data_IF_886746140222
#
_entry.id   IF_886746140222
#
_cell.length_a   1.000
_cell.length_b   1.000
_cell.length_c   1.000
_cell.angle_alpha   90.00
_cell.angle_beta   90.00
_cell.angle_gamma   90.00
#
_symmetry.space_group_name_H-M   'P 1'
#
loop_
_entity.id
_entity.type
_entity.pdbx_description
1 polymer ?
#
# COMPACT_ATOMS: atom_id res chain seq x y z
N UNK A 1 -26.74 -18.99 -14.20
CA UNK A 1 -26.48 -19.20 -12.76
C UNK A 1 -26.17 -17.99 -11.68
N UNK A 2 -26.80 -17.99 -10.65
CA UNK A 2 -26.19 -16.55 -9.56
C UNK A 2 -25.01 -16.28 -9.35
N UNK A 3 -24.37 -15.95 -9.67
CA UNK A 3 -23.14 -15.53 -9.68
C UNK A 3 -22.32 -15.59 -8.12
N UNK A 4 -23.19 -14.94 -7.04
CA UNK A 4 -22.92 -15.64 -5.95
C UNK A 4 -23.04 -16.52 -4.81
N UNK A 5 -24.05 -17.05 -5.92
CA UNK A 5 -24.12 -18.79 -5.49
C UNK A 5 -23.27 -19.59 -5.85
N UNK A 6 -22.98 -19.58 -6.78
CA UNK A 6 -21.12 -19.83 -7.18
C UNK A 6 -20.47 -19.98 -6.64
N UNK A 7 -19.78 -18.31 -6.11
CA UNK A 7 -18.92 -18.01 -5.24
C UNK A 7 -19.14 -18.45 -3.83
N UNK A 8 -20.25 -18.71 -3.15
CA UNK A 8 -20.23 -19.36 -1.94
C UNK A 8 -20.56 -20.60 -1.88
N UNK A 9 -20.68 -21.44 -3.39
CA UNK A 9 -19.79 -22.39 -3.46
C UNK A 9 -18.99 -23.07 -3.39
N UNK A 10 -18.13 -22.31 -4.35
CA UNK A 10 -16.57 -22.79 -4.50
C UNK A 10 -15.69 -22.22 -2.96
N UNK A 11 -16.30 -21.22 -2.32
CA UNK A 11 -15.47 -21.11 -0.73
C UNK A 11 -16.10 -22.59 -0.11
N UNK A 12 -17.22 -22.82 -0.22
CA UNK A 12 -17.86 -24.04 0.72
C UNK A 12 -16.85 -25.41 0.78
N UNK A 13 -16.72 -25.54 -1.05
CA UNK A 13 -16.43 -26.76 -1.07
C UNK A 13 -14.56 -26.82 -1.29
N UNK A 14 -13.94 -26.09 -1.15
CA UNK A 14 -12.65 -25.89 -0.87
C UNK A 14 -12.06 -25.07 0.71
N UNK A 15 -11.97 -26.22 1.46
CA UNK A 15 -10.72 -25.99 2.40
C UNK A 15 -9.92 -25.09 2.35
N UNK A 16 -8.92 -24.82 1.17
CA UNK A 16 -8.20 -24.13 1.09
C UNK A 16 -8.23 -22.35 0.92
N UNK A 17 -9.51 -22.17 0.37
CA UNK A 17 -10.62 -21.13 0.47
C UNK A 17 -11.14 -20.61 1.26
N UNK A 18 -11.63 -21.34 2.39
CA UNK A 18 -11.30 -20.65 3.40
C UNK A 18 -10.13 -20.67 4.71
N UNK A 19 -9.11 -21.33 4.50
CA UNK A 19 -8.05 -20.82 5.16
C UNK A 19 -7.33 -19.39 4.46
N UNK A 20 -7.69 -19.02 3.36
CA UNK A 20 -7.70 -18.25 2.48
C UNK A 20 -8.15 -16.91 2.97
N UNK A 21 -9.84 -16.69 2.92
CA UNK A 21 -10.27 -16.32 3.36
C UNK A 21 -9.72 -15.48 5.09
N UNK A 22 -9.55 -16.65 6.10
CA UNK A 22 -9.26 -16.41 7.07
C UNK A 22 -7.69 -15.90 7.07
N UNK A 23 -7.07 -16.13 6.29
CA UNK A 23 -5.68 -15.10 5.78
C UNK A 23 -6.25 -13.49 5.84
N UNK A 24 -6.81 -13.53 4.66
CA UNK A 24 -7.54 -12.47 4.42
C UNK A 24 -7.85 -11.24 5.32
N UNK A 25 -9.01 -11.78 6.01
CA UNK A 25 -9.48 -11.19 7.31
C UNK A 25 -8.45 -10.92 8.47
N UNK A 26 -7.31 -11.85 8.59
CA UNK A 26 -6.22 -11.68 9.46
C UNK A 26 -5.21 -10.42 8.99
N UNK A 27 -5.37 -10.28 7.50
CA UNK A 27 -4.34 -9.20 7.48
C UNK A 27 -5.32 -7.97 7.33
N UNK A 28 -5.70 -7.93 7.66
CA UNK A 28 -6.85 -6.95 8.09
C UNK A 28 -6.95 -6.53 9.34
N UNK A 29 -7.19 -7.32 10.05
CA UNK A 29 -6.53 -7.16 11.23
C UNK A 29 -5.21 -6.50 11.66
N UNK A 30 -3.95 -6.95 10.89
CA UNK A 30 -2.74 -6.43 11.00
C UNK A 30 -3.01 -5.41 10.49
N UNK A 31 -3.38 -4.94 9.13
CA UNK A 31 -3.09 -3.79 8.93
C UNK A 31 -4.04 -2.84 9.57
N UNK A 32 -5.16 -3.05 10.68
CA UNK A 32 -5.81 -2.08 11.94
C UNK A 32 -4.35 -1.65 12.80
N UNK A 33 -4.00 -2.75 13.18
CA UNK A 33 -2.23 -2.50 14.26
C UNK A 33 -1.52 -1.19 13.39
N UNK A 34 -1.38 -1.66 12.45
CA UNK A 34 -0.28 -1.01 11.46
C UNK A 34 -0.83 0.18 11.21
N UNK A 35 -1.95 0.64 10.74
CA UNK A 35 -2.43 2.29 10.94
C UNK A 35 -2.47 2.98 12.40
N UNK A 36 -2.82 1.83 13.13
CA UNK A 36 -3.01 2.42 14.66
C UNK A 36 -1.31 3.20 15.10
N UNK A 37 -0.67 2.43 14.56
CA UNK A 37 0.83 2.91 15.23
C UNK A 37 0.88 4.22 14.27
N UNK A 38 0.86 4.10 13.25
CA UNK A 38 1.43 5.20 12.34
C UNK A 38 0.41 6.38 11.94
N UNK A 39 -0.75 6.62 12.39
CA UNK A 39 -2.22 6.87 11.99
C UNK A 39 -1.79 8.13 13.50
N UNK A 40 -0.75 9.16 13.51
CA UNK A 40 -0.85 10.22 14.74
C UNK A 40 -2.19 10.63 14.85
N UNK A 41 -3.38 10.88 13.89
CA UNK A 41 -4.48 11.07 14.03
C UNK A 41 -5.50 10.39 14.78
N UNK A 42 -5.44 9.32 15.35
CA UNK A 42 -5.64 8.35 16.36
C UNK A 42 -5.38 8.78 17.21
N UNK A 43 -4.26 9.25 17.75
CA UNK A 43 -3.90 9.44 19.14
C UNK A 43 -3.62 11.14 19.70
N UNK A 44 -5.36 11.78 19.30
CA UNK A 44 -5.55 12.30 20.39
C UNK A 44 -4.67 13.93 20.52
N UNK A 45 -3.75 14.37 19.64
CA UNK A 45 -2.93 15.40 19.74
C UNK A 45 -2.51 16.44 18.36
N UNK A 46 -2.48 16.06 17.86
CA UNK A 46 -1.80 16.43 16.63
C UNK A 46 -2.71 16.76 15.22
N UNK A 47 -2.53 17.94 15.00
CA UNK A 47 -3.49 18.60 13.95
C UNK A 47 -2.40 18.35 12.72
N UNK A 48 -2.54 16.86 12.09
CA UNK A 48 -1.81 16.50 11.02
C UNK A 48 -2.54 16.51 10.32
N UNK A 49 -1.90 17.35 9.00
CA UNK A 49 -3.13 17.80 7.62
C UNK A 49 -3.20 16.24 7.19
N UNK A 50 -4.74 16.23 6.78
CA UNK A 50 -5.46 15.31 6.13
C UNK A 50 -4.57 15.06 4.74
N UNK A 51 -4.42 14.27 4.26
CA UNK A 51 -3.96 14.32 3.07
C UNK A 51 -5.04 13.54 1.97
N UNK A 52 -5.14 14.15 0.73
CA UNK A 52 -5.77 13.95 -0.09
C UNK A 52 -5.26 12.86 -0.86
N UNK A 53 -5.62 11.61 -2.05
CA UNK A 53 -5.61 11.41 -2.73
C UNK A 53 -5.95 12.38 -4.13
N UNK A 54 -4.82 12.48 -5.33
CA UNK A 54 -5.49 13.59 -6.30
C UNK A 54 -6.64 12.98 -6.72
N UNK A 55 -6.97 12.52 -6.72
CA UNK A 55 -8.19 12.19 -7.35
C UNK A 55 -9.38 12.08 -6.80
N UNK A 56 -9.26 12.26 -5.23
CA UNK A 56 -10.39 12.66 -4.83
C UNK A 56 -10.09 14.46 -3.70
N UNK A 57 -9.41 15.41 -4.40
CA UNK A 57 -9.44 16.90 -4.06
C UNK A 57 -10.36 17.29 -2.82
N UNK A 58 -11.24 16.80 -2.44
CA UNK A 58 -12.43 17.28 -2.51
C UNK A 58 -12.31 16.76 -0.75
N UNK A 59 -11.50 15.58 -0.14
CA UNK A 59 -11.83 14.73 1.19
C UNK A 59 -11.22 16.04 2.26
N UNK A 60 -10.98 17.06 2.29
CA UNK A 60 -10.40 17.92 3.41
C UNK A 60 -11.93 19.04 3.37
N UNK A 61 -12.66 19.10 2.39
CA UNK A 61 -13.79 19.97 2.48
C UNK A 61 -14.87 19.20 3.37
N UNK A 62 -15.23 17.68 3.40
CA UNK A 62 -16.19 16.85 3.71
C UNK A 62 -15.82 16.73 5.65
N UNK A 63 -14.59 17.07 5.85
CA UNK A 63 -14.90 17.39 7.32
C UNK A 63 -15.16 15.60 8.08
N UNK A 64 -14.91 14.89 7.51
CA UNK A 64 -15.60 13.55 7.65
C UNK A 64 -14.61 12.83 8.98
N UNK A 65 -13.03 13.46 8.66
CA UNK A 65 -12.25 12.69 9.32
C UNK A 65 -11.44 13.40 10.72
N UNK A 66 -12.57 15.17 11.04
CA UNK A 66 -12.41 15.76 11.93
C UNK A 66 -12.97 15.31 13.04
N UNK A 67 -13.75 14.57 13.25
CA UNK A 67 -14.97 14.28 14.18
C UNK A 67 -14.65 12.97 15.05
N UNK A 68 -15.38 12.67 16.09
CA UNK A 68 -15.12 11.09 16.92
C UNK A 68 -15.12 9.91 16.04
N UNK A 69 -15.87 10.02 14.54
CA UNK A 69 -16.25 9.25 13.93
C UNK A 69 -14.50 8.20 13.22
N UNK A 70 -13.80 8.83 13.09
CA UNK A 70 -12.56 7.50 12.67
C UNK A 70 -12.74 6.59 13.68
N UNK A 71 -12.74 7.29 14.82
CA UNK A 71 -12.34 6.20 16.12
C UNK A 71 -13.09 5.08 16.00
N UNK A 72 -14.32 5.73 16.12
CA UNK A 72 -15.66 4.76 16.27
C UNK A 72 -15.66 3.79 14.80
N UNK A 73 -15.21 4.52 13.53
CA UNK A 73 -14.81 3.71 12.30
C UNK A 73 -13.85 2.26 12.37
N UNK A 74 -12.76 3.38 13.22
CA UNK A 74 -11.75 2.00 13.30
C UNK A 74 -12.43 0.82 13.97
N UNK A 75 -12.64 1.11 15.29
CA UNK A 75 -13.16 -0.03 16.13
C UNK A 75 -14.11 -0.71 15.24
N UNK A 76 -15.17 -0.53 14.58
CA UNK A 76 -16.02 -1.13 13.59
C UNK A 76 -15.38 -1.66 12.78
N UNK A 77 -14.17 -1.33 12.38
CA UNK A 77 -13.44 -2.41 10.96
C UNK A 77 -12.61 -3.40 11.71
N UNK A 78 -12.00 -3.13 12.85
CA UNK A 78 -11.14 -4.18 13.47
C UNK A 78 -12.14 -5.15 14.35
N UNK A 79 -13.39 -5.18 14.74
CA UNK A 79 -14.46 -5.61 15.08
C UNK A 79 -14.93 -6.82 13.95
N UNK A 80 -15.54 -6.35 12.73
CA UNK A 80 -15.76 -6.85 11.62
C UNK A 80 -14.74 -7.70 10.85
N UNK A 81 -13.48 -7.34 10.86
CA UNK A 81 -12.44 -8.45 10.49
C UNK A 81 -12.49 -9.79 11.66
N UNK A 82 -12.17 -9.39 13.59
CA UNK A 82 -11.59 -10.56 14.13
C UNK A 82 -13.07 -11.53 13.33
N UNK A 83 -14.40 -11.12 13.62
CA UNK A 83 -15.45 -11.75 13.68
C UNK A 83 -15.71 -12.78 11.70
N UNK A 84 -15.18 -11.97 10.96
CA UNK A 84 -14.47 -12.48 9.47
C UNK A 84 -13.33 -13.45 9.68
N UNK A 85 -12.59 -13.22 10.47
CA UNK A 85 -11.33 -14.01 10.88
C UNK A 85 -12.02 -15.16 11.61
N UNK A 86 -12.77 -15.32 13.02
CA UNK A 86 -13.56 -16.27 13.63
C UNK A 86 -13.98 -16.96 12.82
N UNK A 87 -15.11 -16.28 11.89
CA UNK A 87 -16.38 -17.21 10.91
C UNK A 87 -16.06 -18.09 9.67
N UNK A 88 -14.61 -17.63 9.26
CA UNK A 88 -13.87 -18.47 8.21
C UNK A 88 -13.11 -19.95 8.58
N UNK A 89 -12.77 -19.49 10.26
CA UNK A 89 -12.19 -20.65 10.75
C UNK A 89 -12.86 -21.67 11.04
N UNK A 90 -14.56 -21.12 11.46
CA UNK A 90 -15.69 -22.10 11.86
C UNK A 90 -16.26 -23.16 10.70
N UNK A 91 -15.95 -22.69 9.36
CA UNK A 91 -16.16 -23.41 8.16
C UNK A 91 -17.55 -23.32 8.02
N UNK A 92 -18.66 -23.22 8.92
CA UNK A 92 -20.01 -23.71 8.75
C UNK A 92 -20.86 -22.09 8.44
N UNK A 93 -19.95 -21.28 8.57
CA UNK A 93 -20.76 -19.91 8.03
C UNK A 93 -20.60 -19.11 6.78
N UNK A 94 -19.84 -19.60 5.77
CA UNK A 94 -19.61 -19.09 4.62
C UNK A 94 -19.91 -18.18 3.98
N UNK A 95 -21.28 -17.96 4.08
CA UNK A 95 -22.45 -16.65 3.84
C UNK A 95 -22.18 -15.24 4.75
N UNK A 96 -21.99 -15.37 5.66
CA UNK A 96 -21.27 -14.72 6.73
C UNK A 96 -20.00 -14.25 6.74
N UNK A 97 -19.05 -15.43 7.00
CA UNK A 97 -18.12 -14.58 6.87
C UNK A 97 -17.28 -14.38 5.52
N UNK A 98 -18.16 -14.47 4.31
CA UNK A 98 -17.97 -13.32 3.11
C UNK A 98 -18.42 -12.58 3.34
N UNK A 99 -19.64 -11.78 3.61
CA UNK A 99 -20.42 -11.03 4.10
C UNK A 99 -19.62 -9.77 4.83
N UNK A 100 -19.08 -10.50 6.14
CA UNK A 100 -17.69 -9.70 6.93
C UNK A 100 -16.71 -9.47 6.04
N UNK A 101 -15.58 -9.96 5.90
CA UNK A 101 -14.89 -9.95 4.84
C UNK A 101 -15.32 -8.93 3.70
N UNK A 102 -16.25 -8.55 3.16
CA UNK A 102 -17.06 -7.78 2.13
C UNK A 102 -17.60 -6.30 3.07
N UNK A 103 -17.80 -6.45 3.98
CA UNK A 103 -17.85 -5.24 4.53
C UNK A 103 -16.69 -4.35 5.32
N UNK A 104 -15.83 -5.52 5.78
CA UNK A 104 -13.97 -5.01 6.23
C UNK A 104 -13.55 -4.13 5.21
N UNK A 105 -13.31 -4.68 3.88
CA UNK A 105 -12.83 -4.15 2.73
C UNK A 105 -13.26 -2.86 2.02
N UNK A 106 -14.74 -2.64 2.16
CA UNK A 106 -15.87 -1.41 1.93
C UNK A 106 -15.07 -0.52 3.34
N UNK A 107 -15.11 -0.78 4.40
CA UNK A 107 -14.35 -0.24 5.56
C UNK A 107 -12.97 0.38 5.10
N UNK A 108 -12.53 -0.73 4.67
CA UNK A 108 -10.77 -0.41 4.51
C UNK A 108 -11.03 0.53 3.49
N UNK A 109 -11.50 0.24 2.49
CA UNK A 109 -11.44 1.19 1.42
C UNK A 109 -11.64 2.55 1.19
N UNK A 110 -13.04 2.56 2.27
CA UNK A 110 -13.48 4.25 2.41
C UNK A 110 -12.52 4.68 3.88
N UNK A 111 -12.17 4.25 4.61
CA UNK A 111 -10.77 4.92 5.00
C UNK A 111 -9.67 5.25 4.28
N UNK A 112 -8.84 4.46 3.38
CA UNK A 112 -7.81 4.32 2.74
C UNK A 112 -8.09 5.48 1.61
N UNK A 113 -9.29 5.32 1.35
CA UNK A 113 -9.60 6.70 0.19
C UNK A 113 -9.90 7.98 1.17
N UNK A 114 -10.52 8.11 2.61
CA UNK A 114 -10.83 8.98 2.98
C UNK A 114 -8.98 9.88 3.26
N UNK A 115 -8.45 9.24 3.37
CA UNK A 115 -7.06 9.87 3.98
C UNK A 115 -5.74 8.79 3.31
N UNK A 116 -5.15 9.87 2.50
CA UNK A 116 -4.21 9.20 1.93
C UNK A 116 -2.72 8.71 2.42
N UNK A 117 -3.04 9.43 3.86
CA UNK A 117 -1.40 9.18 4.50
C UNK A 117 -1.10 7.26 5.68
N UNK A 118 -2.34 6.80 4.78
CA UNK A 118 -2.96 5.47 5.28
C UNK A 118 -2.33 4.80 3.97
N UNK A 119 -1.47 5.01 2.89
CA UNK A 119 -1.08 4.66 2.14
C UNK A 119 0.24 4.29 2.65
N UNK A 120 0.16 2.43 2.37
CA UNK A 120 1.66 1.70 2.61
C UNK A 120 1.12 0.78 0.88
N UNK A 121 2.65 0.49 1.20
CA UNK A 121 3.17 -0.02 -0.48
C UNK A 121 2.19 -1.09 -0.75
N UNK A 122 1.74 -2.03 0.20
CA UNK A 122 1.28 -3.25 0.00
C UNK A 122 -0.31 -3.05 0.14
N UNK A 123 -0.67 -2.15 0.43
CA UNK A 123 -2.28 -1.87 0.69
C UNK A 123 -2.98 -2.30 -0.94
N UNK A 124 -2.99 -1.47 -1.98
CA UNK A 124 -3.01 -1.79 -3.28
C UNK A 124 -3.38 -3.19 -3.70
N UNK A 125 -2.51 -3.86 -3.04
CA UNK A 125 -2.25 -5.30 -4.04
C UNK A 125 -3.00 -6.27 -2.18
N UNK A 126 -3.18 -5.72 -1.24
CA UNK A 126 -4.55 -6.63 -0.16
C UNK A 126 -5.75 -6.26 -0.86
N UNK A 127 -6.03 -5.12 -1.04
CA UNK A 127 -7.35 -4.35 -1.72
C UNK A 127 -7.71 -5.20 -3.08
N UNK A 128 -6.97 -5.15 -3.80
CA UNK A 128 -6.94 -6.04 -4.89
C UNK A 128 -7.29 -7.62 -4.82
N UNK A 129 -6.40 -7.95 -3.95
CA UNK A 129 -6.71 -9.65 -3.81
C UNK A 129 -7.96 -9.83 -2.95
N UNK A 130 -8.46 -9.15 -1.82
CA UNK A 130 -10.03 -9.11 -1.51
C UNK A 130 -10.82 -8.84 -2.33
N UNK A 131 -10.87 -8.26 -3.58
CA UNK A 131 -11.69 -7.94 -4.46
C UNK A 131 -11.85 -9.45 -5.54
N UNK A 132 -10.36 -9.31 -5.89
CA UNK A 132 -10.46 -10.87 -6.74
C UNK A 132 -11.09 -12.01 -5.60
N UNK A 133 -10.96 -12.36 -4.43
CA UNK A 133 -11.50 -13.16 -3.66
C UNK A 133 -12.72 -13.15 -3.54
N UNK A 134 -13.43 -11.93 -3.17
CA UNK A 134 -14.72 -11.97 -3.49
C UNK A 134 -15.78 -11.98 -4.86
N UNK A 135 -15.09 -11.72 -5.62
CA UNK A 135 -15.93 -11.17 -7.05
C UNK A 135 -15.28 -12.29 -8.02
N UNK A 136 -14.03 -12.71 -8.19
CA UNK A 136 -13.25 -13.30 -9.23
C UNK A 136 -13.33 -14.71 -9.28
N UNK A 137 -14.21 -16.32 -9.63
CA UNK A 137 -14.04 -17.16 -9.67
C UNK A 137 -12.74 -17.64 -10.01
N UNK A 138 -12.16 -19.39 -9.58
CA UNK A 138 -11.01 -19.46 -9.51
C UNK A 138 -9.96 -18.79 -9.03
N UNK A 139 -9.90 -18.31 -7.54
CA UNK A 139 -9.58 -17.88 -6.69
C UNK A 139 -8.32 -18.20 -6.46
N UNK A 140 -8.14 -19.90 -6.29
CA UNK A 140 -7.06 -20.15 -6.35
C UNK A 140 -5.85 -19.82 -7.16
N UNK A 141 -6.21 -19.48 -8.47
CA UNK A 141 -5.37 -19.80 -9.30
C UNK A 141 -5.27 -18.39 -9.55
N UNK A 142 -5.86 -17.35 -9.32
CA UNK A 142 -5.42 -15.70 -9.41
C UNK A 142 -4.73 -15.43 -8.26
N UNK A 143 -4.61 -15.76 -6.96
CA UNK A 143 -4.01 -15.72 -5.82
C UNK A 143 -2.37 -15.93 -6.06
N UNK A 144 -2.19 -17.32 -6.54
CA UNK A 144 -1.16 -17.72 -7.32
C UNK A 144 -0.75 -16.47 -8.18
N UNK A 145 -1.32 -16.24 -9.29
CA UNK A 145 -0.24 -15.35 -10.55
C UNK A 145 -0.33 -13.95 -9.54
N UNK A 146 -0.81 -13.46 -8.86
CA UNK A 146 -0.60 -12.32 -8.87
C UNK A 146 0.13 -11.89 -7.77
N UNK A 147 0.39 -12.79 -6.44
CA UNK A 147 1.83 -13.05 -5.88
C UNK A 147 2.72 -12.90 -6.80
N UNK A 148 2.80 -13.65 -7.55
CA UNK A 148 4.17 -14.17 -8.70
C UNK A 148 4.10 -12.56 -9.47
N UNK A 149 3.77 -11.86 -9.61
CA UNK A 149 3.51 -10.66 -10.29
C UNK A 149 4.16 -9.76 -9.55
N UNK A 150 3.43 -10.04 -8.28
CA UNK A 150 3.89 -8.87 -7.02
C UNK A 150 5.22 -8.71 -6.89
N UNK A 151 5.82 -10.04 -6.70
CA UNK A 151 7.05 -10.09 -6.03
C UNK A 151 8.22 -9.25 -8.03
N UNK A 152 8.27 -9.97 -8.94
CA UNK A 152 8.35 -9.94 -10.39
C UNK A 152 8.24 -8.32 -10.00
N UNK A 153 6.72 -7.15 -10.10
CA UNK A 153 7.00 -6.25 -10.37
C UNK A 153 7.87 -5.43 -9.21
N UNK A 154 7.80 -5.98 -7.78
CA UNK A 154 8.69 -5.24 -6.94
C UNK A 154 9.85 -5.33 -7.14
N UNK A 155 10.89 -6.13 -7.70
CA UNK A 155 11.86 -6.47 -7.95
C UNK A 155 12.25 -5.53 -8.68
N UNK A 156 11.47 -5.42 -9.57
CA UNK A 156 11.70 -4.66 -11.05
C UNK A 156 12.02 -3.08 -10.45
N UNK A 157 11.24 -2.53 -9.34
CA UNK A 157 10.96 -1.33 -9.25
C UNK A 157 12.28 -1.37 -8.57
N UNK A 158 12.31 -2.19 -7.76
CA UNK A 158 14.29 -1.89 -7.18
C UNK A 158 15.16 -2.22 -7.83
N UNK A 159 15.13 -2.91 -9.09
CA UNK A 159 15.86 -2.34 -9.94
C UNK A 159 16.62 -1.69 -10.30
N UNK A 160 16.67 0.03 -9.56
CA UNK A 160 17.12 0.91 -9.61
C UNK A 160 18.73 1.52 -9.12
N UNK A 161 19.46 2.38 -9.96
CA UNK A 161 21.03 2.27 -8.86
C UNK A 161 20.70 2.72 -7.89
N UNK A 162 19.68 3.50 -7.07
CA UNK A 162 19.49 4.09 -5.86
C UNK A 162 19.33 3.31 -4.67
N UNK A 163 18.24 1.60 -4.99
CA UNK A 163 18.18 1.20 -4.45
C UNK A 163 18.95 -0.11 -3.99
N UNK A 164 20.40 -0.31 -5.38
CA UNK A 164 20.85 -1.06 -5.14
C UNK A 164 22.39 -0.92 -4.54
N UNK A 165 22.39 0.66 -4.84
CA UNK A 165 23.43 1.31 -3.80
C UNK A 165 23.26 1.09 -2.12
N UNK A 166 21.95 0.33 -1.80
CA UNK A 166 22.11 0.24 -0.41
C UNK A 166 22.26 1.34 0.43
N UNK A 167 21.57 2.53 0.06
CA UNK A 167 22.01 3.87 1.27
C UNK A 167 20.44 4.11 1.64
N UNK A 168 19.17 3.63 1.28
CA UNK A 168 18.52 3.20 2.11
C UNK A 168 18.36 2.30 3.54
N UNK A 169 19.18 1.43 3.17
CA UNK A 169 19.65 0.59 4.85
C UNK A 169 20.40 1.20 5.38
N UNK A 170 21.32 2.10 5.39
CA UNK A 170 22.17 2.71 6.11
C UNK A 170 22.05 3.09 7.23
N UNK A 171 20.40 3.87 7.73
CA UNK A 171 20.28 4.63 8.82
C UNK A 171 19.12 2.93 9.60
N UNK A 172 19.03 1.64 9.19
CA UNK A 172 18.79 0.44 10.11
C UNK A 172 19.96 -1.04 9.79
N UNK A 173 20.69 -0.77 9.38
CA UNK A 173 21.68 -1.73 9.46
C UNK A 173 23.24 -1.49 9.91
N UNK A 174 23.70 -1.88 10.70
CA UNK A 174 25.07 -1.53 10.53
C UNK A 174 26.32 -1.98 10.16
N UNK A 175 25.94 -2.29 9.07
CA UNK A 175 26.70 -2.42 7.89
C UNK A 175 27.52 -1.44 7.14
N UNK A 176 28.94 -1.85 6.75
CA UNK A 176 29.51 -0.79 5.50
C UNK A 176 28.64 -0.39 4.17
N UNK A 177 28.53 0.33 3.55
CA UNK A 177 27.89 0.23 2.25
C UNK A 177 27.92 -0.43 1.76
N UNK A 178 28.86 -1.04 1.14
CA UNK A 178 29.96 -2.08 0.50
C UNK A 178 28.88 -3.28 0.19
N UNK A 179 28.36 -3.61 1.47
CA UNK A 179 27.73 -5.00 2.31
C UNK A 179 26.78 -4.99 2.34
N UNK A 180 25.75 -3.85 2.19
CA UNK A 180 24.71 -3.11 1.86
C UNK A 180 24.20 -3.15 0.12
N UNK A 181 24.72 -2.56 -0.65
CA UNK A 181 25.00 -3.31 -1.92
C UNK A 181 24.31 -4.44 -2.32
N UNK A 182 25.42 -5.55 -1.84
CA UNK A 182 25.15 -7.00 -1.92
C UNK A 182 24.05 -7.43 -0.99
N UNK A 183 23.75 -6.99 -0.22
CA UNK A 183 21.94 -7.92 0.23
C UNK A 183 20.96 -6.96 -0.34
N UNK A 184 20.85 -5.72 -1.06
CA UNK A 184 20.12 -5.33 -1.81
C UNK A 184 19.89 -6.01 -3.26
N UNK A 185 21.38 -6.19 -3.71
CA UNK A 185 21.27 -7.02 -5.25
C UNK A 185 20.78 -8.32 -4.83
N UNK A 186 21.33 -9.14 -3.36
CA UNK A 186 20.76 -10.79 -3.23
C UNK A 186 18.97 -10.53 -2.93
N UNK A 187 18.68 -9.15 -2.58
CA UNK A 187 17.08 -9.83 -2.14
C UNK A 187 16.30 -9.32 -3.46
N UNK A 188 16.90 -8.51 -4.11
CA UNK A 188 15.96 -8.31 -5.61
C UNK A 188 16.60 -9.78 -6.38
N UNK A 189 17.36 -10.97 -6.17
CA UNK A 189 17.91 -11.77 -6.79
C UNK A 189 16.95 -12.16 -6.02
N UNK A 190 16.51 -12.45 -4.58
CA UNK A 190 15.40 -13.57 -3.97
C UNK A 190 14.15 -12.81 -4.54
N UNK A 191 13.68 -12.10 -5.20
CA UNK A 191 12.32 -11.79 -5.26
C UNK A 191 12.45 -11.86 -7.08
N UNK A 192 13.35 -12.22 -7.58
CA UNK A 192 13.47 -12.96 -9.49
C UNK A 192 13.58 -13.96 -9.38
N UNK A 193 13.93 -15.29 -8.65
CA UNK A 193 14.06 -16.25 -9.13
C UNK A 193 13.44 -17.35 -7.83
N UNK A 194 13.07 -17.07 -7.06
CA UNK A 194 12.52 -17.85 -6.09
C UNK A 194 10.77 -17.69 -5.92
N UNK A 195 10.17 -16.89 -6.58
CA UNK A 195 8.83 -16.91 -6.98
C UNK A 195 8.58 -17.93 -8.13
N UNK A 196 9.67 -18.28 -9.07
CA UNK A 196 9.25 -19.19 -10.20
C UNK A 196 9.44 -20.54 -9.61
N UNK A 197 10.27 -20.70 -8.77
CA UNK A 197 9.93 -22.30 -7.54
C UNK A 197 9.18 -22.19 -6.73
N UNK A 198 8.37 -20.96 -6.38
CA UNK A 198 6.68 -21.38 -6.15
C UNK A 198 5.55 -21.94 -6.52
N UNK A 199 5.63 -22.26 -8.01
CA UNK A 199 4.81 -22.84 -9.45
C UNK A 199 5.87 -24.55 -9.88
N UNK A 200 6.71 -24.46 -8.76
CA UNK A 200 7.20 -25.94 -9.02
C UNK A 200 6.46 -27.17 -8.90
N UNK A 201 6.02 -28.33 -9.70
CA UNK A 201 5.47 -29.04 -9.23
C UNK A 201 6.15 -29.95 -8.01
N UNK A 202 7.39 -29.95 -8.07
CA UNK A 202 8.45 -30.32 -6.93
C UNK A 202 8.69 -29.68 -5.99
N UNK A 203 8.19 -30.77 -4.73
CA UNK A 203 8.15 -30.26 -3.51
C UNK A 203 8.96 -29.60 -2.92
N UNK A 204 10.67 -30.00 -3.15
CA UNK A 204 11.94 -29.88 -2.40
C UNK A 204 11.62 -28.22 -2.75
N UNK A 205 11.72 -28.12 -4.21
CA UNK A 205 12.18 -26.47 -4.98
C UNK A 205 11.23 -25.72 -4.41
N UNK A 206 9.85 -26.18 -4.05
CA UNK A 206 8.51 -25.24 -3.25
C UNK A 206 9.24 -25.04 -2.04
N UNK A 207 9.97 -26.40 -1.29
CA UNK A 207 9.98 -25.68 0.13
C UNK A 207 11.64 -24.71 0.56
N UNK A 208 12.46 -24.74 -0.48
CA UNK A 208 13.88 -23.86 -0.35
C UNK A 208 13.08 -23.06 -0.77
N UNK A 209 12.08 -22.18 -2.11
CA UNK A 209 10.91 -21.15 -2.44
C UNK A 209 10.52 -20.56 -1.00
N UNK A 210 9.91 -21.46 -0.17
CA UNK A 210 8.93 -20.75 0.62
C UNK A 210 9.80 -20.89 1.82
N UNK A 211 10.89 -21.44 2.06
CA UNK A 211 12.02 -21.29 3.38
C UNK A 211 12.33 -19.78 3.13
N UNK A 212 13.06 -19.33 1.95
CA UNK A 212 14.14 -18.72 1.59
C UNK A 212 13.10 -17.12 1.50
N UNK A 213 11.89 -17.30 0.69
CA UNK A 213 11.05 -15.94 0.67
C UNK A 213 10.82 -15.84 2.35
N UNK A 214 10.02 -16.50 3.03
CA UNK A 214 9.85 -16.45 4.67
C UNK A 214 11.12 -16.09 4.82
N UNK A 215 12.32 -16.49 5.18
CA UNK A 215 13.51 -15.79 5.44
C UNK A 215 13.86 -14.75 5.42
N UNK A 216 13.63 -14.44 4.01
CA UNK A 216 13.86 -13.22 3.49
C UNK A 216 13.34 -11.98 4.04
N UNK A 217 12.01 -12.22 4.20
CA UNK A 217 10.51 -11.52 4.44
C UNK A 217 10.66 -11.25 5.87
N UNK A 218 11.08 -12.53 7.06
CA UNK A 218 11.59 -12.19 8.64
C UNK A 218 12.78 -11.44 8.78
N UNK A 219 13.46 -11.27 7.84
CA UNK A 219 15.06 -10.59 8.02
C UNK A 219 14.66 -9.00 7.78
N UNK A 220 13.92 -8.67 6.73
CA UNK A 220 12.94 -7.77 6.38
C UNK A 220 12.12 -6.90 7.06
N UNK A 221 11.42 -7.58 7.49
CA UNK A 221 10.54 -7.20 8.75
C UNK A 221 11.18 -6.65 10.31
N UNK A 222 12.35 -7.92 10.25
CA UNK A 222 13.35 -7.17 11.46
C UNK A 222 13.91 -5.77 11.59
N UNK A 223 14.37 -5.63 10.14
CA UNK A 223 15.04 -4.24 9.99
C UNK A 223 14.17 -3.13 9.81
N UNK A 224 13.57 -2.91 8.62
CA UNK A 224 12.27 -2.09 8.49
C UNK A 224 11.03 -1.99 9.06
N UNK A 225 10.91 -2.90 9.80
CA UNK A 225 9.65 -2.85 10.38
C UNK A 225 8.02 -3.22 9.63
N UNK A 226 8.18 -3.24 8.57
CA UNK A 226 7.15 -2.61 7.15
C UNK A 226 6.56 -4.02 7.33
N UNK A 227 4.96 -3.20 7.40
CA UNK A 227 3.59 -4.24 6.97
C UNK A 227 3.71 -5.51 5.72
N UNK A 228 4.49 -4.99 5.10
CA UNK A 228 4.53 -5.53 3.48
C UNK A 228 5.26 -6.87 3.57
N UNK A 229 6.11 -6.67 4.55
CA UNK A 229 7.07 -8.75 4.94
C UNK A 229 6.18 -9.62 5.57
N UNK A 230 5.02 -8.81 6.47
CA UNK A 230 3.86 -9.41 7.43
C UNK A 230 2.83 -10.32 6.63
N UNK A 231 2.38 -9.56 5.32
CA UNK A 231 1.49 -9.40 4.29
C UNK A 231 2.11 -10.72 3.40
N UNK A 232 3.64 -10.94 3.02
CA UNK A 232 4.03 -11.50 1.98
C UNK A 232 4.35 -12.94 2.30
N UNK A 233 4.73 -12.94 3.46
CA UNK A 233 5.06 -13.86 4.99
C UNK A 233 3.55 -15.37 5.13
N UNK A 234 2.25 -14.39 4.70
CA UNK A 234 1.30 -15.37 5.16
C UNK A 234 0.69 -15.53 3.74
N UNK A 235 0.99 -14.79 3.03
CA UNK A 235 0.52 -15.46 0.87
C UNK A 235 1.63 -16.25 1.08
N UNK A 236 3.08 -16.32 1.32
CA UNK A 236 3.76 -17.99 0.78
C UNK A 236 3.17 -18.39 1.63
N UNK A 237 2.53 -18.86 2.91
CA UNK A 237 2.44 -19.46 3.40
C UNK A 237 0.89 -20.26 2.95
N UNK A 238 0.23 -19.20 2.36
CA UNK A 238 -1.23 -19.88 1.50
C UNK A 238 -0.59 -20.92 0.50
N UNK A 239 0.52 -19.88 -0.22
CA UNK A 239 0.69 -20.95 -1.23
C UNK A 239 1.80 -22.34 -0.75
N UNK A 240 2.11 -22.66 0.07
CA UNK A 240 2.50 -23.67 0.94
C UNK A 240 1.06 -24.96 1.24
N UNK A 241 -0.03 -24.40 2.12
CA UNK A 241 -1.20 -24.93 1.64
C UNK A 241 -1.53 -25.48 0.77
N UNK A 242 -1.56 -24.17 -0.25
CA UNK A 242 -2.41 -24.45 -1.71
C UNK A 242 -1.50 -25.80 -2.16
N UNK A 243 -0.33 -25.82 -2.26
CA UNK A 243 0.79 -26.88 -2.81
C UNK A 243 0.10 -28.03 -2.55
N UNK A 244 -0.24 -28.24 -1.04
CA UNK A 244 -0.32 -29.45 -0.43
C UNK A 244 -2.05 -30.22 -0.18
N UNK A 245 -2.91 -28.92 -0.58
CA UNK A 245 -4.36 -29.13 -1.35
C UNK A 245 -4.04 -29.98 -2.47
N UNK A 246 -3.69 -28.89 -3.49
CA UNK A 246 -3.54 -29.72 -4.91
C UNK A 246 -2.80 -30.90 -4.93
N UNK A 247 -2.23 -31.70 -4.63
CA UNK A 247 -1.27 -32.74 -4.36
C UNK A 247 -2.34 -33.59 -3.88
N UNK A 248 -3.36 -33.42 -2.60
CA UNK A 248 -4.18 -34.32 -2.27
C UNK A 248 -5.52 -34.47 -3.42
N UNK A 249 -5.77 -33.29 -3.71
CA UNK A 249 -6.77 -33.40 -4.76
C UNK A 249 -6.69 -33.96 -6.30
N UNK A 250 -5.14 -33.92 -6.72
CA UNK A 250 -5.00 -35.02 -7.40
C UNK A 250 -4.84 -36.32 -7.86
N UNK A 251 -4.63 -36.61 -6.36
CA UNK A 251 -4.87 -37.71 -5.90
C UNK A 251 -6.42 -38.61 -5.86
N UNK A 252 -7.20 -38.06 -5.35
CA UNK A 252 -8.72 -37.95 -5.54
C UNK A 252 -9.51 -37.47 -6.41
N UNK A 253 -8.99 -36.59 -7.77
CA UNK A 253 -9.83 -36.15 -8.94
C UNK A 253 -9.40 -36.88 -9.54
N UNK A 254 -8.87 -37.94 -9.71
CA UNK A 254 -9.36 -39.39 -10.50
C UNK A 254 -10.52 -39.60 -11.14
N UNK A 255 -11.50 -39.39 -10.07
CA UNK A 255 -13.34 -39.55 -10.14
C UNK A 255 -14.32 -38.62 -10.18
N UNK A 256 -13.88 -37.46 -10.11
CA UNK A 256 -14.69 -35.97 -9.89
C UNK A 256 -14.75 -35.40 -11.29
N UNK A 257 -14.65 -35.33 -11.90
CA UNK A 257 -14.57 -34.64 -13.14
C UNK A 257 -15.68 -34.11 -13.68
N UNK A 258 -17.06 -35.08 -13.04
CA UNK A 258 -18.34 -34.76 -13.90
C UNK A 258 -19.59 -34.37 -13.25
N UNK A 259 -19.52 -33.37 -12.07
CA UNK A 259 -20.65 -33.32 -11.61
C UNK A 259 -20.69 -31.97 -11.70
N UNK A 260 -19.86 -31.06 -11.50
CA UNK A 260 -19.72 -29.62 -11.94
C UNK A 260 -18.80 -29.54 -12.84
N UNK A 261 -19.26 -27.93 -14.21
CA UNK A 261 -17.95 -27.50 -14.75
C UNK A 261 -16.83 -27.02 -13.99
N UNK A 262 -15.91 -26.77 -14.42
CA UNK A 262 -15.19 -26.08 -13.70
C UNK A 262 -14.93 -24.91 -14.50
N UNK A 263 -14.66 -23.57 -13.19
CA UNK A 263 -15.00 -22.44 -13.50
C UNK A 263 -13.82 -22.02 -14.74
N UNK A 264 -14.28 -20.60 -15.67
CA UNK A 264 -13.61 -20.34 -17.12
C UNK A 264 -12.14 -20.43 -16.39
N UNK A 265 -11.19 -20.72 -16.94
CA UNK A 265 -9.81 -20.33 -16.75
C UNK A 265 -9.71 -18.93 -17.11
N UNK A 266 -10.41 -18.25 -18.00
CA UNK A 266 -9.97 -17.03 -18.32
C UNK A 266 -10.41 -16.00 -17.30
N UNK A 267 -10.33 -16.34 -16.16
CA UNK A 267 -10.64 -14.94 -15.37
C UNK A 267 -9.23 -14.61 -14.23
N UNK A 268 -8.49 -15.88 -14.94
CA UNK A 268 -6.65 -15.54 -14.44
C UNK A 268 -6.03 -14.22 -15.10
N UNK A 269 -6.20 -14.51 -15.86
CA UNK A 269 -5.20 -13.78 -17.55
C UNK A 269 -5.74 -12.33 -17.52
N UNK A 270 -7.44 -12.70 -17.39
CA UNK A 270 -8.19 -10.84 -17.32
C UNK A 270 -7.48 -10.14 -15.86
N UNK A 271 -7.54 -11.08 -14.92
CA UNK A 271 -7.53 -10.12 -13.25
C UNK A 271 -5.85 -10.32 -13.51
N UNK A 272 -4.66 -11.03 -13.65
CA UNK A 272 -3.43 -10.31 -13.82
C UNK A 272 -3.16 -9.25 -14.99
N UNK A 273 -3.69 -9.14 -16.23
CA UNK A 273 -3.62 -7.90 -17.11
C UNK A 273 -3.83 -6.80 -16.57
N UNK A 274 -5.35 -6.56 -15.80
CA UNK A 274 -6.01 -5.76 -14.78
C UNK A 274 -4.90 -5.34 -14.23
N UNK A 275 -4.40 -6.10 -13.00
CA UNK A 275 -2.91 -5.74 -12.09
C UNK A 275 -2.34 -5.40 -12.84
N UNK A 276 -1.34 -5.88 -13.98
CA UNK A 276 -0.28 -5.15 -14.68
C UNK A 276 -0.71 -3.62 -14.90
N UNK A 277 -2.26 -3.48 -15.60
CA UNK A 277 -2.14 -2.42 -15.90
C UNK A 277 -2.22 -1.20 -14.93
N UNK A 278 -2.76 -1.67 -13.48
CA UNK A 278 -2.64 -0.66 -12.71
C UNK A 278 -1.62 -0.49 -12.17
N UNK A 279 -0.09 -1.20 -12.21
CA UNK A 279 0.86 -1.20 -11.73
C UNK A 279 1.96 -0.32 -13.21
N UNK A 280 1.54 -0.21 -13.71
CA UNK A 280 1.62 0.12 -15.12
C UNK A 280 2.41 2.07 -14.57
N UNK A 281 3.24 2.24 -15.04
CA UNK A 281 3.67 3.67 -14.80
C UNK A 281 2.95 5.07 -15.48
N UNK A 282 2.46 4.85 -16.80
CA UNK A 282 1.52 5.36 -17.27
C UNK A 282 0.02 5.90 -17.22
N UNK A 283 -0.11 5.17 -16.05
CA UNK A 283 -1.46 4.94 -14.91
C UNK A 283 -1.46 6.44 -14.57
N UNK A 284 -2.31 7.56 -14.78
CA UNK A 284 -2.20 9.29 -14.28
C UNK A 284 -2.59 8.98 -13.09
N UNK A 285 -2.01 10.30 -12.45
CA UNK A 285 -2.04 9.96 -10.68
C UNK A 285 -3.54 10.39 -10.18
N UNK A 286 -3.89 11.14 -11.18
CA UNK A 286 -5.75 11.12 -11.23
C UNK A 286 -6.40 10.06 -11.47
N UNK A 287 -6.13 8.99 -11.37
CA UNK A 287 -6.66 7.84 -12.28
C UNK A 287 -7.41 7.26 -10.72
N UNK A 288 -8.49 6.58 -10.02
CA UNK A 288 -8.81 5.77 -9.38
C UNK A 288 -8.38 4.64 -9.51
N UNK A 289 -7.75 4.02 -10.45
CA UNK A 289 -6.73 2.86 -10.44
C UNK A 289 -5.32 2.70 -9.55
N UNK A 290 -4.94 4.11 -8.98
CA UNK A 290 -3.82 4.24 -8.79
C UNK A 290 -4.47 3.93 -7.28
N UNK A 291 -5.37 3.57 -6.72
CA UNK A 291 -5.49 2.91 -5.42
C UNK A 291 -5.17 1.56 -5.44
N UNK A 292 -5.10 0.81 -6.44
CA UNK A 292 -4.42 -1.07 -6.63
C UNK A 292 -3.41 -0.23 -6.98
N UNK A 293 -2.70 0.50 -7.26
CA UNK A 293 -1.14 1.11 -7.65
C UNK A 293 -0.22 0.54 -6.21
N UNK A 294 0.70 -0.28 -5.85
CA UNK A 294 1.73 -0.88 -5.26
C UNK A 294 2.77 0.05 -5.57
N UNK A 295 2.82 1.15 -4.36
CA UNK A 295 4.39 1.97 -4.80
C UNK A 295 5.24 1.09 -4.29
N UNK A 296 6.54 1.47 -4.74
CA UNK A 296 7.97 0.75 -4.81
C UNK A 296 8.46 2.00 -3.67
N UNK A 297 9.52 1.14 -2.44
CA UNK A 297 10.39 1.71 -1.13
C UNK A 297 10.85 2.97 -1.77
N UNK A 298 10.39 4.02 -1.34
CA UNK A 298 10.85 5.32 -1.22
C UNK A 298 12.54 5.60 -1.74
N UNK A 299 12.60 5.75 -2.27
CA UNK A 299 14.39 6.44 -3.15
C UNK A 299 14.37 7.54 -1.85
N UNK A 300 15.78 7.41 -0.99
CA UNK A 300 15.85 8.67 -0.37
C UNK A 300 16.41 9.90 -1.47
N UNK A 301 14.94 10.53 -0.82
CA UNK A 301 15.16 11.86 -1.77
C UNK A 301 15.36 13.32 -0.82
N UNK A 302 16.59 14.08 -0.65
CA UNK A 302 16.06 15.18 0.11
C UNK A 302 15.46 16.10 -0.81
N UNK A 303 14.23 16.49 0.39
CA UNK A 303 13.70 17.72 0.69
C UNK A 303 13.82 18.79 1.05
N UNK A 304 13.35 19.72 0.39
CA UNK A 304 13.88 21.41 1.03
C UNK A 304 12.64 22.26 0.97
N UNK A 305 12.16 22.68 1.93
CA UNK A 305 10.68 23.45 2.21
C UNK A 305 11.46 24.80 1.89
N UNK A 306 11.28 25.94 1.67
CA UNK A 306 11.53 27.00 1.85
C UNK A 306 10.68 28.27 1.47
N UNK A 307 9.90 29.05 2.29
CA UNK A 307 9.06 29.79 2.58
C UNK A 307 9.72 31.27 2.52
N UNK A 308 8.96 32.08 2.25
CA UNK A 308 9.63 33.34 2.12
C UNK A 308 8.05 34.60 2.42
N UNK A 309 7.78 34.85 3.31
CA UNK A 309 6.78 35.83 3.83
C UNK A 309 6.91 37.23 3.63
N UNK A 310 6.77 37.81 2.33
CA UNK A 310 6.37 39.03 2.17
C UNK A 310 5.50 40.12 2.63
N UNK A 311 6.66 40.86 3.49
CA UNK A 311 5.77 42.46 4.01
C UNK A 311 5.69 43.52 3.56
N UNK A 312 5.17 44.61 3.91
CA UNK A 312 5.25 45.99 2.96
C UNK A 312 6.98 46.54 3.05
N UNK A 313 7.60 46.29 4.20
CA UNK A 313 9.28 46.54 3.63
C UNK A 313 10.08 45.81 4.09
N UNK A 314 10.09 44.40 4.15
CA UNK A 314 11.13 43.35 4.13
C UNK A 314 10.49 42.10 3.66
N UNK A 315 11.41 41.63 3.76
CA UNK A 315 11.50 39.87 3.22
C UNK A 315 11.95 38.91 4.58
N UNK A 316 10.90 38.22 4.95
CA UNK A 316 11.45 37.48 5.67
C UNK A 316 11.50 35.69 5.43
N UNK A 317 12.27 34.76 5.53
CA UNK A 317 12.03 33.29 5.30
C UNK A 317 11.69 33.05 6.43
N UNK A 318 10.69 32.23 6.06
CA UNK A 318 10.07 31.41 7.44
C UNK A 318 10.09 29.62 7.30
N UNK A 319 10.79 28.93 8.17
CA UNK A 319 10.62 27.56 8.37
C UNK A 319 9.39 26.99 9.11
N UNK A 320 9.39 25.62 8.41
CA UNK A 320 8.71 25.17 9.50
C UNK A 320 9.15 24.04 10.31
N UNK A 321 9.28 24.34 11.62
CA UNK A 321 9.45 23.71 12.65
C UNK A 321 8.75 22.33 12.37
N UNK A 322 7.34 22.57 12.19
CA UNK A 322 6.19 21.25 12.62
C UNK A 322 6.68 20.26 11.21
N UNK A 323 7.01 20.77 9.93
CA UNK A 323 7.15 19.65 8.98
C UNK A 323 8.38 18.71 9.47
N UNK A 324 9.74 19.59 10.07
CA UNK A 324 10.79 19.09 10.63
C UNK A 324 10.68 17.96 11.41
N UNK A 325 9.12 17.72 12.05
CA UNK A 325 9.03 16.70 13.05
C UNK A 325 8.39 15.52 12.70
N UNK A 326 8.05 15.40 11.73
CA UNK A 326 7.20 14.65 10.40
C UNK A 326 8.15 13.74 10.37
N UNK A 327 8.00 12.09 10.02
CA UNK A 327 8.54 11.08 9.23
C UNK A 327 9.25 12.08 7.80
N UNK A 328 9.96 11.26 7.01
CA UNK A 328 10.99 12.07 5.96
C UNK A 328 10.03 11.18 4.95
N UNK A 329 9.45 10.76 5.00
CA UNK A 329 8.61 10.45 3.82
C UNK A 329 7.06 10.79 3.11
N UNK A 330 7.09 11.75 5.10
CA UNK A 330 5.43 12.40 5.12
C UNK A 330 5.88 13.98 4.71
N UNK A 331 7.47 14.68 5.13
CA UNK A 331 7.95 15.29 4.83
C UNK A 331 8.33 15.77 3.53
N UNK A 332 8.63 14.50 2.54
CA UNK A 332 8.91 15.07 1.05
C UNK A 332 7.72 14.36 0.30
N UNK A 333 6.68 14.46 0.92
CA UNK A 333 5.61 14.47 0.42
C UNK A 333 4.84 15.96 -0.19
N UNK A 334 4.77 16.34 -1.38
CA UNK A 334 4.02 17.73 -2.06
C UNK A 334 3.11 18.14 -1.69
N UNK A 335 2.15 17.73 -1.58
CA UNK A 335 0.85 18.05 -0.64
C UNK A 335 1.18 18.36 0.51
N UNK A 336 1.77 17.74 1.37
CA UNK A 336 1.83 18.08 2.70
C UNK A 336 2.61 19.03 2.76
N UNK A 337 3.79 19.60 1.93
CA UNK A 337 4.59 21.01 1.93
C UNK A 337 3.85 22.22 1.58
N UNK A 338 2.71 22.00 0.86
CA UNK A 338 1.99 22.54 0.03
C UNK A 338 0.80 23.27 1.07
N UNK A 339 0.50 22.47 2.01
CA UNK A 339 -1.01 22.60 2.22
C UNK A 339 -0.01 23.07 3.63
N UNK A 340 0.94 22.62 4.00
CA UNK A 340 1.66 23.44 5.43
C UNK A 340 2.13 25.06 5.01
N UNK A 341 2.45 24.78 3.87
CA UNK A 341 2.74 26.24 3.57
C UNK A 341 1.88 27.21 3.15
N UNK A 342 0.12 26.96 2.70
CA UNK A 342 -0.77 27.15 3.23
C UNK A 342 -1.17 27.77 4.63
N UNK A 343 -0.81 26.65 5.67
CA UNK A 343 -0.85 27.27 7.05
C UNK A 343 -0.61 28.90 7.77
N UNK A 344 0.14 28.60 6.99
CA UNK A 344 1.27 29.95 7.45
C UNK A 344 0.69 31.15 6.99
N UNK A 345 0.09 31.30 5.30
CA UNK A 345 -1.14 32.46 5.23
C UNK A 345 -2.17 32.59 6.59
N UNK A 346 -2.63 31.79 7.14
CA UNK A 346 -3.58 31.76 8.51
C UNK A 346 -2.61 32.49 9.59
N UNK A 347 -1.72 32.53 9.82
CA UNK A 347 -0.77 32.77 11.14
C UNK A 347 -0.68 34.45 10.87
N UNK A 348 -0.23 34.55 9.63
CA UNK A 348 0.20 35.78 9.20
C UNK A 348 -0.72 37.16 8.31
N UNK A 349 -2.21 36.31 8.55
CA UNK A 349 -3.28 36.89 7.95
C UNK A 349 -3.53 38.08 8.79
N UNK A 350 -3.28 38.29 10.27
CA UNK A 350 -3.93 39.30 10.95
C UNK A 350 -2.57 40.52 10.97
N UNK A 351 -1.42 40.12 10.22
CA UNK A 351 -0.21 41.21 10.38
C UNK A 351 -1.06 42.54 8.99
N UNK A 352 -0.93 43.10 9.52
CA UNK A 352 -0.76 44.55 8.25
C UNK A 352 0.12 44.81 7.48
N UNK A 353 0.93 44.60 7.79
CA UNK A 353 2.22 44.77 6.72
C UNK A 353 2.11 43.31 5.86
N UNK A 354 1.63 42.70 6.18
CA UNK A 354 1.81 41.22 5.34
C UNK A 354 1.34 41.26 3.62
N UNK A 355 1.95 41.07 2.95
CA UNK A 355 1.54 41.33 1.32
C UNK A 355 1.04 39.41 0.60
N UNK A 356 1.91 38.82 0.88
CA UNK A 356 1.95 37.62 0.63
C UNK A 356 3.03 36.61 0.78
N UNK A 357 2.39 35.13 0.42
CA UNK A 357 3.86 34.33 1.11
C UNK A 357 4.34 33.81 -0.24
N UNK A 358 5.32 33.51 -0.71
CA UNK A 358 5.74 32.93 -1.55
C UNK A 358 6.82 31.51 -1.09
N UNK A 359 5.99 30.29 -1.65
CA UNK A 359 6.47 28.85 -1.61
C UNK A 359 7.33 28.02 -2.40
N UNK A 360 8.51 27.67 -1.86
CA UNK A 360 9.43 26.60 -3.33
C UNK A 360 9.17 25.69 -2.27
N UNK A 361 9.00 24.06 -3.30
CA UNK A 361 9.59 23.00 -2.48
C UNK A 361 10.23 22.20 -3.91
N UNK A 362 11.67 22.03 -3.31
CA UNK A 362 13.03 21.38 -3.74
C UNK A 362 13.28 20.07 -3.29
N UNK A 363 12.87 19.31 -4.79
CA UNK A 363 13.35 17.71 -3.74
C UNK A 363 14.68 17.54 -5.04
N UNK A 364 15.69 16.42 -4.16
CA UNK A 364 16.63 16.02 -5.14
C UNK A 364 17.03 14.34 -4.64
N UNK A 365 16.83 13.27 -5.56
CA UNK A 365 17.12 12.11 -5.48
C UNK A 365 18.68 11.70 -5.16
N UNK A 366 19.04 11.10 -4.46
CA UNK A 366 20.63 11.05 -4.30
C UNK A 366 21.37 10.56 -5.20
N UNK A 367 21.02 10.20 -6.85
CA UNK A 367 21.50 10.28 -7.76
C UNK A 367 21.37 11.31 -8.83
N UNK A 368 20.91 11.93 -7.82
CA UNK A 368 20.53 13.88 -8.75
C UNK A 368 21.74 14.85 -7.94
N UNK A 369 22.57 15.36 -8.60
CA UNK A 369 23.85 16.41 -8.79
C UNK A 369 22.73 17.44 -7.90
N UNK A 370 21.31 18.27 -8.23
CA UNK A 370 21.07 18.88 -8.53
C UNK A 370 19.42 18.76 -7.75
N UNK A 371 18.53 19.55 -7.02
CA UNK A 371 17.74 20.00 -6.65
C UNK A 371 16.79 20.21 -7.83
N UNK A 372 15.52 19.55 -8.06
CA UNK A 372 14.56 19.75 -9.18
C UNK A 372 13.15 19.95 -8.18
N UNK A 373 12.86 21.79 -8.46
CA UNK A 373 11.26 21.96 -8.13
C UNK A 373 10.21 21.39 -8.53
N UNK A 374 9.75 21.03 -7.37
CA UNK A 374 8.38 20.58 -7.68
C UNK A 374 7.40 21.21 -7.68
N UNK A 375 7.69 21.92 -6.51
CA UNK A 375 7.03 23.12 -6.89
C UNK A 375 7.01 24.60 -6.62
N UNK A 376 6.32 25.74 -7.37
CA UNK A 376 6.53 26.98 -7.20
C UNK A 376 5.07 27.51 -6.83
N UNK A 377 5.17 28.57 -5.53
CA UNK A 377 4.22 29.45 -5.89
C UNK A 377 4.54 31.23 -4.75
N UNK A 378 4.17 32.24 -6.08
CA UNK A 378 4.94 33.32 -5.69
C UNK A 378 3.95 33.50 -4.37
N UNK A 379 2.29 33.74 -4.48
CA UNK A 379 1.39 33.64 -3.24
C UNK A 379 0.67 32.75 -2.99
N UNK A 380 0.94 31.72 -2.56
CA UNK A 380 0.00 30.65 -1.83
C UNK A 380 -0.99 30.78 -1.06
N UNK A 381 -1.03 32.10 -0.41
CA UNK A 381 -2.38 32.43 0.36
C UNK A 381 -3.19 32.82 -0.61
N UNK A 382 -3.44 32.74 -1.93
CA UNK A 382 -4.46 33.06 -2.62
C UNK A 382 -5.58 31.83 -2.79
N UNK A 383 -6.78 32.39 -2.29
CA UNK A 383 -7.96 30.59 -1.95
C UNK A 383 -7.65 29.93 -3.21
N UNK A 384 -7.89 30.34 -4.09
CA UNK A 384 -7.87 29.41 -5.49
C UNK A 384 -7.05 28.62 -6.37
N UNK A 385 -6.07 29.20 -5.66
CA UNK A 385 -4.20 28.15 -5.91
C UNK A 385 -4.49 26.88 -5.76
N UNK A 386 -4.59 25.51 -6.66
CA UNK A 386 -4.31 24.31 -6.24
C UNK A 386 -3.08 23.60 -6.42
N UNK A 387 -2.91 22.42 -6.17
CA UNK A 387 -1.52 22.39 -6.14
C UNK A 387 -1.23 21.70 -7.47
N UNK A 388 -2.26 21.19 -8.66
CA UNK A 388 -2.05 21.13 -9.86
C UNK A 388 -1.95 22.62 -10.64
N UNK A 389 -2.13 23.31 -10.29
CA UNK A 389 -2.00 25.15 -10.78
C UNK A 389 -0.69 25.21 -10.30
N UNK A 390 0.47 24.93 -9.73
CA UNK A 390 1.49 25.46 -9.02
C UNK A 390 2.44 24.71 -10.42
N UNK A 391 2.89 25.62 -11.21
CA UNK A 391 4.06 25.08 -12.35
C UNK A 391 4.92 24.40 -11.91
N UNK A 392 4.97 22.88 -12.17
CA UNK A 392 6.10 22.21 -12.54
C UNK A 392 6.99 22.29 -13.52
N UNK A 393 7.91 23.05 -13.12
CA UNK A 393 9.08 22.99 -14.27
C UNK A 393 9.06 21.86 -14.60
N UNK A 394 8.78 21.35 -15.90
CA UNK A 394 9.03 20.32 -16.89
C UNK A 394 10.54 20.23 -17.54
#
# INVERSE_FOLDING_TARGET
>A
MNFLKSNFWEIDRSPLLHYLGAILSFLHILNYFFWKSHAPFLTASATKPLLCWEFFESCIQQGLLTSSLPQQLFSIYIFVAVLAFLSFLWKRFVRLSWSLLFAATLIQMFLYISDASLKVDVQGLLIFLNLCFLFVPNKAAIFRVTIILFYLLSAFRELNPEWLSGSNLTEHMPFPLKGLEWVTAMGIGIKLTLPFLLISPFGQRLAIAACGLILFHAFHFYFERDFSSLVMIFLVFFYVLDFFVRKRLERETMYQSYEHPEPSKIWWPIAAIFYLMAQANFVPTTSPTRLFHVDGPVTTQECRHISFANFTNRVEQVENENLQKLDRNVQCHPLVAFNSAKEFCDKYKNNSEFKSLSSYFLRRRLSETDYTTVFSAENICTPHIKYSDSEVSK
#
